data_IF_010498478042
#
_entry.id   IF_010498478042
#
_cell.length_a   1.000
_cell.length_b   1.000
_cell.length_c   1.000
_cell.angle_alpha   90.00
_cell.angle_beta   90.00
_cell.angle_gamma   90.00
#
_symmetry.space_group_name_H-M   'P 1'
#
loop_
_entity.id
_entity.type
_entity.pdbx_description
1 polymer ?
#
# COMPACT_ATOMS: atom_id res chain seq x y z
N UNK A 1 24.58 20.48 -8.09
CA UNK A 1 25.49 18.93 -8.73
C UNK A 1 25.67 18.55 -7.49
N UNK A 2 26.46 18.87 -6.46
CA UNK A 2 26.85 18.29 -5.40
C UNK A 2 25.96 17.13 -5.04
N UNK A 3 24.46 17.98 -4.87
CA UNK A 3 23.09 17.16 -4.51
C UNK A 3 23.16 15.82 -4.95
N UNK A 4 23.19 15.59 -6.02
CA UNK A 4 22.89 14.54 -7.06
C UNK A 4 23.89 13.40 -6.81
N UNK A 5 24.90 13.88 -6.60
CA UNK A 5 26.31 12.42 -6.59
C UNK A 5 25.86 12.21 -5.05
N UNK A 6 25.66 12.90 -3.54
CA UNK A 6 25.42 12.51 -2.50
C UNK A 6 24.30 11.71 -2.55
N UNK A 7 23.05 11.96 -3.42
CA UNK A 7 21.94 10.78 -3.27
C UNK A 7 22.25 9.69 -3.75
N UNK A 8 23.42 10.14 -4.89
CA UNK A 8 23.46 8.62 -5.42
C UNK A 8 24.08 7.60 -4.64
N UNK A 9 25.08 8.30 -3.85
CA UNK A 9 25.92 7.83 -3.04
C UNK A 9 25.55 7.11 -1.99
N UNK A 10 24.29 7.78 -1.23
CA UNK A 10 23.46 7.08 -0.59
C UNK A 10 22.53 5.52 -0.71
N UNK A 11 22.33 5.74 -2.20
CA UNK A 11 21.71 4.28 -2.38
C UNK A 11 22.54 4.00 -3.03
N UNK A 12 24.10 3.55 -3.53
CA UNK A 12 24.76 2.89 -3.53
C UNK A 12 25.07 1.88 -1.97
N UNK A 13 25.51 2.90 -1.25
CA UNK A 13 25.55 2.86 -0.03
C UNK A 13 24.65 1.75 0.70
N UNK A 14 22.96 1.96 0.67
CA UNK A 14 21.95 1.44 0.96
C UNK A 14 21.94 -0.05 0.09
N UNK A 15 22.29 -0.30 -1.21
CA UNK A 15 22.06 -1.14 -1.96
C UNK A 15 23.38 -2.22 -1.09
N UNK A 16 24.65 -2.14 -1.20
CA UNK A 16 25.64 -2.67 -0.71
C UNK A 16 25.52 -3.26 0.58
N UNK A 17 24.73 -2.16 1.72
CA UNK A 17 23.99 -2.94 3.00
C UNK A 17 22.80 -3.84 3.13
N UNK A 18 22.93 -3.74 2.05
CA UNK A 18 21.28 -4.54 1.84
C UNK A 18 20.30 -4.19 2.75
N UNK A 19 20.55 -2.38 2.79
CA UNK A 19 19.14 -1.55 3.57
C UNK A 19 18.06 -1.26 2.27
N UNK A 20 17.02 -2.63 3.05
CA UNK A 20 15.95 -1.82 1.88
C UNK A 20 14.99 -0.25 2.55
N UNK A 21 14.40 0.79 1.60
CA UNK A 21 13.90 1.89 2.06
C UNK A 21 12.63 1.48 1.98
N UNK A 22 11.73 1.06 3.41
CA UNK A 22 10.18 1.44 3.34
C UNK A 22 9.64 2.71 3.41
N UNK A 23 8.56 2.97 3.06
CA UNK A 23 7.84 4.09 3.52
C UNK A 23 6.27 3.69 3.70
N UNK A 24 6.13 4.19 5.05
CA UNK A 24 4.83 4.23 5.21
C UNK A 24 4.01 5.10 5.67
N UNK A 25 2.68 5.14 4.43
CA UNK A 25 1.82 6.40 4.66
C UNK A 25 0.69 6.17 5.42
N UNK A 26 0.41 6.95 6.20
CA UNK A 26 -0.81 6.24 7.32
C UNK A 26 -1.63 7.84 7.52
N UNK A 27 -3.12 7.53 7.75
CA UNK A 27 -4.43 8.40 7.61
C UNK A 27 -4.16 9.74 8.88
N UNK A 28 -3.54 8.68 10.04
CA UNK A 28 -3.15 8.69 11.27
C UNK A 28 -2.02 8.10 11.89
N UNK A 29 -1.24 8.79 13.20
CA UNK A 29 0.03 8.31 14.25
C UNK A 29 -0.50 6.83 13.84
N UNK A 30 0.47 5.87 13.70
CA UNK A 30 0.73 4.75 14.25
C UNK A 30 1.12 4.31 15.72
N UNK A 31 0.28 3.00 16.06
CA UNK A 31 0.62 2.58 17.29
C UNK A 31 2.44 1.75 16.95
N UNK A 32 3.05 1.92 18.05
CA UNK A 32 4.47 1.51 18.43
C UNK A 32 4.19 -0.39 17.97
N UNK A 33 2.92 -0.89 18.36
CA UNK A 33 3.00 -2.00 18.50
C UNK A 33 2.50 -2.69 16.45
N UNK A 34 1.89 -1.44 15.87
CA UNK A 34 1.87 -1.46 14.56
C UNK A 34 3.18 -1.62 14.31
N UNK A 35 3.87 -0.23 14.35
CA UNK A 35 4.93 -0.19 13.70
C UNK A 35 6.15 -1.57 13.98
N UNK A 36 5.89 -2.26 15.24
CA UNK A 36 6.74 -3.74 15.35
C UNK A 36 6.38 -4.20 14.00
N UNK A 37 4.99 -4.81 14.07
CA UNK A 37 4.65 -5.64 13.09
C UNK A 37 4.54 -5.34 12.00
N UNK A 38 4.72 -4.64 11.14
CA UNK A 38 5.22 -3.60 9.84
C UNK A 38 6.32 -3.78 9.46
N UNK A 39 7.11 -4.13 11.05
CA UNK A 39 8.78 -4.57 10.49
C UNK A 39 9.22 -5.61 10.43
N UNK A 40 8.39 -6.07 11.08
CA UNK A 40 8.57 -8.03 11.22
C UNK A 40 7.67 -8.68 9.83
N UNK A 41 7.32 -7.93 9.36
CA UNK A 41 6.37 -8.77 7.99
C UNK A 41 7.33 -8.07 6.76
N UNK A 42 8.26 -7.08 6.66
CA UNK A 42 8.98 -6.10 6.06
C UNK A 42 10.42 -7.47 6.27
N UNK A 43 10.61 -7.76 7.33
CA UNK A 43 11.83 -8.93 7.69
C UNK A 43 11.22 -10.16 7.03
N UNK A 44 10.27 -10.65 7.50
CA UNK A 44 9.47 -11.71 6.95
C UNK A 44 10.08 -12.25 5.44
N UNK A 45 9.43 -11.15 4.81
CA UNK A 45 9.83 -11.01 3.03
C UNK A 45 11.08 -10.93 2.62
N UNK A 46 12.50 -10.76 3.88
CA UNK A 46 13.88 -11.28 3.50
C UNK A 46 14.77 -10.25 3.52
N UNK A 47 13.71 -8.83 3.80
CA UNK A 47 14.99 -7.77 4.15
C UNK A 47 15.51 -7.37 5.70
N UNK A 48 16.60 -7.77 6.54
CA UNK A 48 16.94 -7.66 7.79
C UNK A 48 17.29 -6.34 7.77
N UNK A 49 17.65 -5.06 6.71
CA UNK A 49 17.85 -4.17 7.43
C UNK A 49 16.41 -3.28 6.55
N UNK A 50 15.80 -2.45 7.24
CA UNK A 50 14.70 -2.05 6.72
C UNK A 50 14.61 -0.42 7.65
N UNK A 51 14.80 0.76 6.35
CA UNK A 51 14.59 1.83 6.46
C UNK A 51 13.25 2.40 6.69
N UNK A 52 12.64 2.65 7.47
CA UNK A 52 11.20 2.44 7.57
C UNK A 52 10.80 4.28 8.02
N UNK A 53 10.75 5.15 7.19
CA UNK A 53 10.07 6.42 7.00
C UNK A 53 8.46 6.90 7.33
N UNK A 54 8.24 7.15 7.87
CA UNK A 54 6.68 7.35 8.12
C UNK A 54 5.79 8.57 8.09
N UNK A 55 5.16 8.59 6.78
CA UNK A 55 4.31 9.96 7.03
C UNK A 55 3.13 10.16 7.02
N UNK A 56 2.73 11.10 8.08
CA UNK A 56 1.25 11.15 7.61
C UNK A 56 0.43 12.33 6.70
N UNK A 57 -0.27 11.10 6.23
CA UNK A 57 -1.30 11.79 5.15
C UNK A 57 -2.69 11.59 5.09
N UNK A 58 -3.34 13.34 5.83
CA UNK A 58 -4.84 13.02 6.07
C UNK A 58 -5.85 12.71 4.95
N UNK A 59 -4.91 13.12 3.92
CA UNK A 59 -5.85 13.03 2.28
C UNK A 59 -6.17 10.87 2.25
N UNK A 60 -5.75 10.51 3.31
CA UNK A 60 -5.82 8.85 2.88
C UNK A 60 -7.23 8.81 4.31
N UNK A 61 -8.33 8.34 3.54
CA UNK A 61 -9.45 8.22 4.29
C UNK A 61 -9.74 7.00 6.14
N UNK A 62 -8.46 6.09 5.61
CA UNK A 62 -8.47 5.22 6.01
C UNK A 62 -7.08 4.30 6.27
N UNK A 63 -6.61 3.38 6.96
CA UNK A 63 -5.49 1.97 5.97
C UNK A 63 -4.23 2.58 6.24
N UNK A 64 -3.76 1.98 5.79
CA UNK A 64 -2.21 2.37 5.35
C UNK A 64 -1.53 1.72 4.08
N UNK A 65 -0.44 2.81 3.47
CA UNK A 65 0.15 2.47 1.99
C UNK A 65 1.63 2.05 2.49
N UNK A 66 2.23 0.63 2.28
CA UNK A 66 3.17 0.63 2.64
C UNK A 66 4.21 0.86 1.38
N UNK A 67 5.22 1.29 1.11
CA UNK A 67 6.21 1.47 0.00
C UNK A 67 7.34 0.35 0.42
N UNK A 68 7.72 -0.28 0.01
CA UNK A 68 9.27 -1.46 0.24
C UNK A 68 9.78 -1.32 -1.70
N UNK A 69 10.70 -0.24 -1.49
CA UNK A 69 11.57 -0.50 -3.06
C UNK A 69 11.14 -0.09 -4.12
N UNK A 70 11.01 -1.23 -4.72
CA UNK A 70 9.43 -1.10 -5.69
C UNK A 70 8.51 -1.99 -5.62
N UNK A 71 7.96 -1.96 -4.48
CA UNK A 71 7.12 -2.69 -3.88
C UNK A 71 6.29 -1.87 -3.66
N UNK A 72 4.79 -1.27 -3.71
CA UNK A 72 3.56 -0.94 -3.06
C UNK A 72 2.83 -1.62 -2.64
N UNK A 73 2.06 -1.80 -1.59
CA UNK A 73 1.28 -2.45 -0.81
C UNK A 73 0.07 -1.45 -0.60
N UNK A 74 -0.94 -1.21 -1.11
CA UNK A 74 -2.05 -0.15 -0.78
C UNK A 74 -3.22 -1.11 0.06
N UNK A 75 -3.14 -0.50 1.29
CA UNK A 75 -4.30 -1.40 2.50
C UNK A 75 -4.85 -0.18 2.44
N UNK A 76 -5.07 0.37 1.83
CA UNK A 76 -6.19 2.34 2.21
C UNK A 76 -7.66 1.62 2.25
N UNK A 77 -8.56 2.00 3.10
CA UNK A 77 -9.92 1.81 3.47
C UNK A 77 -10.92 2.54 2.05
N UNK A 78 -9.74 3.71 1.40
CA UNK A 78 -10.59 4.00 0.09
C UNK A 78 -10.20 3.12 -1.03
N UNK A 79 -9.09 2.29 -1.00
CA UNK A 79 -9.31 1.17 -1.53
C UNK A 79 -10.00 0.06 -2.00
N UNK A 80 -10.24 -0.54 -0.68
CA UNK A 80 -11.53 -1.36 -0.17
C UNK A 80 -12.93 -0.97 -0.56
N UNK A 81 -13.02 0.38 -0.33
CA UNK A 81 -14.46 1.13 -1.04
C UNK A 81 -14.00 1.26 -2.58
N UNK A 82 -13.06 1.41 -3.07
CA UNK A 82 -13.62 1.45 -4.39
C UNK A 82 -13.01 0.07 -4.95
N UNK A 83 -12.92 -0.76 -4.71
CA UNK A 83 -12.88 -2.34 -5.01
C UNK A 83 -14.66 -2.49 -5.00
N UNK A 84 -15.07 -2.45 -3.94
CA UNK A 84 -16.57 -2.39 -3.36
C UNK A 84 -17.50 -2.08 -4.42
N UNK A 85 -17.48 -0.76 -4.51
CA UNK A 85 -17.99 0.32 -6.25
C UNK A 85 -18.18 -0.73 -7.22
N UNK A 86 -16.82 -1.02 -7.68
CA UNK A 86 -16.30 -1.66 -8.70
C UNK A 86 -17.37 -3.19 -9.15
N UNK A 87 -17.19 -3.78 -7.71
CA UNK A 87 -17.76 -5.10 -7.66
C UNK A 87 -19.09 -4.69 -7.81
N UNK A 88 -20.15 -3.30 -7.52
CA UNK A 88 -21.58 -3.35 -7.50
C UNK A 88 -21.60 -3.04 -8.73
N UNK A 89 -20.76 -2.17 -9.53
CA UNK A 89 -21.07 -1.79 -10.77
C UNK A 89 -21.14 -2.56 -12.16
N UNK A 90 -20.44 -3.86 -12.13
CA UNK A 90 -19.91 -5.10 -12.44
C UNK A 90 -21.20 -6.05 -13.10
N UNK A 91 -21.72 -5.93 -11.97
CA UNK A 91 -22.88 -7.43 -12.58
C UNK A 91 -24.37 -6.81 -12.23
N UNK A 92 -24.43 -5.59 -11.98
CA UNK A 92 -26.38 -5.18 -11.93
C UNK A 92 -27.18 -5.04 -13.03
N UNK A 93 -26.44 -4.70 -14.43
CA UNK A 93 -27.49 -4.68 -15.15
C UNK A 93 -27.91 -5.74 -15.82
N UNK A 94 -26.59 -6.50 -15.98
CA UNK A 94 -26.56 -7.93 -16.96
C UNK A 94 -28.09 -8.71 -16.38
N UNK A 95 -28.03 -9.03 -14.87
CA UNK A 95 -28.50 -10.20 -14.03
C UNK A 95 -30.13 -9.61 -14.49
N UNK A 96 -30.69 -8.43 -14.55
CA UNK A 96 -32.29 -8.35 -14.41
C UNK A 96 -32.59 -8.17 -15.40
N UNK A 97 -31.58 -8.19 -17.09
CA UNK A 97 -32.59 -8.29 -18.33
C UNK A 97 -32.72 -9.96 -18.09
N UNK A 98 -31.88 -10.82 -17.99
CA UNK A 98 -32.18 -12.57 -17.82
C UNK A 98 -33.24 -13.15 -16.72
N UNK A 99 -33.04 -11.94 -15.73
CA UNK A 99 -34.53 -12.73 -14.61
C UNK A 99 -35.71 -12.33 -14.83
N UNK A 100 -36.14 -11.22 -15.74
CA UNK A 100 -37.26 -10.86 -15.90
C UNK A 100 -37.55 -11.83 -17.32
N UNK A 101 -37.07 -12.43 -18.12
CA UNK A 101 -37.91 -12.69 -19.10
C UNK A 101 -38.29 -14.43 -19.18
N UNK A 102 -37.78 -14.70 -17.44
CA UNK A 102 -38.40 -16.31 -17.07
C UNK A 102 -39.48 -15.94 -16.58
N UNK A 103 -39.96 -14.75 -16.59
CA UNK A 103 -41.52 -14.53 -14.96
C UNK A 103 -42.52 -13.91 -16.78
N UNK A 104 -42.25 -13.78 -17.82
CA UNK A 104 -42.90 -13.44 -18.87
C UNK A 104 -43.80 -14.68 -19.94
N UNK A 105 -43.12 -15.31 -19.42
CA UNK A 105 -43.48 -17.16 -19.96
C UNK A 105 -44.25 -17.84 -19.26
#
# INVERSE_FOLDING_TARGET
>A
MLDSVAKSFISLYKEKKNIISAKLVTASEIDNATREEVLDFIKKKGHKNVDLQEKIDKSIIGGAIINIGNKQIDASVSNKINEMKQNFSVNLYEQNYLNKQIWEK
#
